data_IF_180876401022
#
_entry.id   IF_180876401022
#
_cell.length_a   1.000
_cell.length_b   1.000
_cell.length_c   1.000
_cell.angle_alpha   90.00
_cell.angle_beta   90.00
_cell.angle_gamma   90.00
#
_symmetry.space_group_name_H-M   'P 1'
#
loop_
_entity.id
_entity.type
_entity.pdbx_description
1 polymer ?
#
# COMPACT_ATOMS: atom_id res chain seq x y z
N UNK A 1 -7.76 0.98 18.04
CA UNK A 1 -8.34 0.45 16.46
C UNK A 1 -6.66 0.47 15.81
N UNK A 2 -6.30 -0.43 15.47
CA UNK A 2 -5.06 -0.15 14.33
C UNK A 2 -5.10 1.31 13.02
N UNK A 3 -4.56 2.18 12.81
CA UNK A 3 -4.50 2.40 11.08
C UNK A 3 -4.63 1.58 10.23
N UNK A 4 -5.79 1.74 9.67
CA UNK A 4 -5.99 0.86 8.24
C UNK A 4 -4.79 1.72 6.72
N UNK A 5 -3.80 1.09 6.83
CA UNK A 5 -2.94 1.21 5.28
C UNK A 5 -3.15 0.63 4.21
N UNK A 6 -4.27 1.37 2.88
CA UNK A 6 -4.43 0.40 1.86
C UNK A 6 -3.01 0.89 0.86
N UNK A 7 -2.19 -0.45 0.21
CA UNK A 7 -0.96 -0.53 -0.49
C UNK A 7 -2.18 -0.47 -1.71
N UNK A 8 -1.65 0.55 -2.59
CA UNK A 8 -2.00 0.35 -4.57
C UNK A 8 -0.62 -0.29 -5.07
N UNK A 9 -0.50 -1.09 -5.46
CA UNK A 9 0.35 -1.69 -6.17
C UNK A 9 0.62 -3.15 -5.72
N UNK A 10 1.27 -4.18 -6.20
CA UNK A 10 1.73 -5.54 -5.42
C UNK A 10 2.97 -5.60 -6.36
N UNK A 11 3.65 -4.90 -6.78
CA UNK A 11 5.30 -4.87 -7.15
C UNK A 11 6.08 -4.97 -6.12
N UNK A 12 7.61 -4.86 -6.42
CA UNK A 12 8.38 -5.36 -5.32
C UNK A 12 8.62 -4.00 -4.09
N UNK A 13 8.11 -2.91 -4.27
CA UNK A 13 8.14 -1.82 -3.43
C UNK A 13 6.66 -2.29 -2.62
N UNK A 14 5.82 -2.21 -3.55
CA UNK A 14 4.20 -2.70 -3.23
C UNK A 14 4.12 -3.33 -1.73
N UNK A 15 4.85 -4.71 -1.94
CA UNK A 15 4.49 -5.53 -1.27
C UNK A 15 5.84 -5.64 -0.02
N UNK A 16 6.90 -5.03 -0.41
CA UNK A 16 7.63 -4.89 0.83
C UNK A 16 7.25 -3.26 1.85
N UNK A 17 6.36 -2.56 1.10
CA UNK A 17 5.56 -1.41 2.01
C UNK A 17 4.33 -2.48 2.64
N UNK A 18 3.96 -3.07 2.14
CA UNK A 18 2.77 -4.01 2.99
C UNK A 18 3.23 -4.55 3.86
N UNK A 19 4.56 -5.30 3.78
CA UNK A 19 5.35 -6.29 5.09
C UNK A 19 5.44 -5.15 6.39
N UNK A 20 5.98 -3.90 6.11
CA UNK A 20 6.60 -3.14 6.62
C UNK A 20 5.35 -2.39 7.44
N UNK A 21 4.24 -1.95 6.83
CA UNK A 21 3.60 -1.75 7.57
C UNK A 21 2.62 -2.43 7.97
N UNK A 22 2.52 -3.93 7.91
CA UNK A 22 1.96 -4.48 8.83
C UNK A 22 2.66 -5.44 10.26
N UNK A 23 4.45 -5.35 10.15
CA UNK A 23 4.88 -5.36 11.09
C UNK A 23 5.16 -4.09 12.14
N UNK A 24 4.77 -2.99 11.72
CA UNK A 24 4.38 -1.77 12.36
C UNK A 24 2.78 -1.73 13.07
N UNK A 25 1.66 -2.60 12.86
CA UNK A 25 1.01 -3.22 13.52
C UNK A 25 -0.13 -2.19 12.73
N UNK A 26 -0.46 -1.95 11.46
CA UNK A 26 -1.40 -1.82 10.55
C UNK A 26 -2.20 -2.69 10.23
N UNK A 27 -3.20 -1.89 10.09
CA UNK A 27 -3.81 -2.84 9.11
C UNK A 27 -3.77 -3.12 7.74
N UNK A 28 -3.87 -3.95 6.83
CA UNK A 28 -3.21 -3.65 5.46
C UNK A 28 -4.07 -4.55 4.77
N UNK A 29 -4.20 -3.79 3.58
CA UNK A 29 -4.90 -4.09 2.75
C UNK A 29 -4.11 -4.12 1.03
N UNK A 30 -3.79 -4.99 0.51
CA UNK A 30 -2.83 -4.99 -0.89
C UNK A 30 -3.86 -5.03 -2.12
N UNK A 31 -4.20 -3.85 -3.13
CA UNK A 31 -4.99 -4.05 -4.29
C UNK A 31 -3.92 -3.20 -5.33
N UNK A 32 -4.25 -4.15 -6.68
CA UNK A 32 -3.13 -4.50 -7.63
C UNK A 32 -4.84 -4.16 -9.12
N UNK A 33 -4.79 -3.44 -10.17
CA UNK A 33 -5.15 -3.67 -11.42
C UNK A 33 -4.66 -4.31 -12.17
N UNK A 34 -4.03 -5.16 -11.61
CA UNK A 34 -3.43 -6.27 -13.26
C UNK A 34 -3.00 -7.54 -11.68
N UNK A 35 -2.80 -7.89 -12.45
CA UNK A 35 -2.36 -9.73 -11.71
C UNK A 35 -1.20 -9.52 -10.79
N UNK A 36 -1.06 -10.13 -9.51
CA UNK A 36 -0.12 -10.70 -8.98
C UNK A 36 0.57 -11.45 -9.15
N UNK A 37 2.25 -11.50 -9.29
CA UNK A 37 2.77 -12.47 -9.33
C UNK A 37 3.01 -13.39 -8.24
N UNK A 38 2.81 -14.75 -8.35
CA UNK A 38 2.63 -16.27 -7.56
C UNK A 38 3.61 -15.73 -6.28
N UNK A 39 5.23 -15.14 -6.33
CA UNK A 39 6.06 -15.39 -5.48
C UNK A 39 5.82 -13.55 -4.21
N UNK A 40 4.40 -12.44 -4.90
CA UNK A 40 4.29 -11.64 -4.09
C UNK A 40 3.17 -12.48 -3.27
N UNK A 41 2.11 -12.88 -3.74
CA UNK A 41 1.46 -14.01 -3.15
C UNK A 41 1.23 -14.10 -1.98
N UNK A 42 2.19 -15.30 -2.63
CA UNK A 42 3.17 -16.35 -0.98
C UNK A 42 3.55 -15.54 -0.09
N UNK A 43 4.37 -14.11 -0.52
CA UNK A 43 4.83 -13.13 0.45
C UNK A 43 3.74 -12.70 1.31
N UNK A 44 2.42 -11.91 0.92
CA UNK A 44 1.47 -11.90 1.69
C UNK A 44 0.78 -12.84 1.88
N UNK A 45 0.40 -13.76 1.86
CA UNK A 45 -0.23 -15.00 2.73
C UNK A 45 0.24 -15.31 3.78
N UNK A 46 2.26 -15.49 3.98
CA UNK A 46 2.92 -15.48 4.75
C UNK A 46 2.43 -14.68 5.91
N UNK A 47 2.66 -13.36 5.54
CA UNK A 47 2.17 -12.18 6.78
C UNK A 47 0.72 -12.02 6.79
N UNK A 48 -0.04 -13.02 5.80
CA UNK A 48 -1.64 -12.98 6.58
C UNK A 48 -1.88 -11.69 6.09
N UNK A 49 -1.85 -10.91 4.55
CA UNK A 49 -2.12 -9.41 4.04
C UNK A 49 -3.34 -9.78 3.54
N UNK A 50 -4.20 -9.55 3.36
CA UNK A 50 -4.87 -9.38 3.03
C UNK A 50 -5.02 -8.37 1.24
N UNK A 51 -5.24 -9.38 0.21
CA UNK A 51 -4.58 -8.49 -1.04
C UNK A 51 -6.30 -9.14 -2.08
N UNK A 52 -6.54 -7.95 -3.59
CA UNK A 52 -6.56 -7.93 -4.47
C UNK A 52 -6.10 -8.35 -5.71
N UNK A 53 -6.32 -8.95 -6.53
CA UNK A 53 -5.79 -8.50 -7.99
C UNK A 53 -6.64 -8.11 -9.01
N UNK A 54 -6.46 -7.61 -10.67
CA UNK A 54 -7.05 -7.70 -11.60
C UNK A 54 -8.71 -6.34 -11.19
N UNK A 55 -8.58 -5.90 -9.69
CA UNK A 55 -9.37 -4.76 -9.79
C UNK A 55 -8.93 -3.93 -8.16
N UNK A 56 -9.93 -3.34 -8.39
CA UNK A 56 -9.64 -2.06 -7.60
C UNK A 56 -11.29 -1.73 -6.99
N UNK A 57 -11.38 -2.17 -5.48
CA UNK A 57 -12.91 -2.28 -4.52
C UNK A 57 -12.63 -1.06 -4.22
N UNK A 58 -13.40 -0.31 -4.79
CA UNK A 58 -13.78 0.68 -4.19
C UNK A 58 -13.90 1.52 -2.72
N UNK A 59 -15.17 0.12 -1.86
CA UNK A 59 -15.30 0.32 -0.79
C UNK A 59 -14.69 0.06 0.63
N UNK A 60 -13.23 -1.02 -0.05
CA UNK A 60 -12.13 -1.40 0.68
C UNK A 60 -10.88 -0.46 0.33
N UNK A 61 -11.08 0.05 -0.38
CA UNK A 61 -9.94 1.47 -0.49
C UNK A 61 -10.00 2.65 0.23
N UNK A 62 -11.57 3.18 -0.07
CA UNK A 62 -11.75 4.39 0.27
C UNK A 62 -11.75 3.86 1.79
N UNK A 63 -12.04 2.88 2.79
CA UNK A 63 -12.18 2.88 3.79
C UNK A 63 -10.34 2.94 5.00
N UNK A 64 -9.91 3.37 4.52
CA UNK A 64 -8.04 3.73 4.41
C UNK A 64 -8.21 4.99 5.06
N UNK A 65 -7.53 5.03 6.25
CA UNK A 65 -7.10 5.92 7.15
C UNK A 65 -6.19 6.48 6.16
N UNK A 66 -4.88 5.79 5.80
CA UNK A 66 -4.13 6.27 5.06
C UNK A 66 -3.71 5.03 3.67
N UNK A 67 -3.19 5.97 1.98
CA UNK A 67 -2.68 5.01 1.38
C UNK A 67 -1.22 5.37 1.16
N UNK A 68 -0.99 3.89 0.66
CA UNK A 68 0.37 4.12 0.21
C UNK A 68 0.28 3.87 -1.18
N UNK A 69 0.84 4.74 -2.06
CA UNK A 69 0.28 4.58 -3.72
C UNK A 69 2.02 4.38 -4.49
N UNK A 70 2.45 3.09 -5.09
CA UNK A 70 3.29 3.21 -5.81
C UNK A 70 3.42 4.04 -6.97
N UNK A 71 4.73 4.01 -7.43
CA UNK A 71 5.18 5.19 -8.56
C UNK A 71 4.83 5.04 -9.96
N UNK A 72 4.49 3.30 -10.16
CA UNK A 72 3.90 2.88 -11.37
C UNK A 72 2.16 3.58 -11.63
N UNK A 73 1.48 3.83 -10.18
CA UNK A 73 -0.07 4.29 -10.38
C UNK A 73 -0.05 5.28 -11.33
N UNK A 74 -0.14 5.86 -11.95
CA UNK A 74 -1.11 6.99 -12.60
C UNK A 74 -1.69 7.93 -11.59
N UNK A 75 -0.95 9.56 -11.26
CA UNK A 75 -2.33 10.71 -10.75
C UNK A 75 -3.58 10.33 -11.19
N UNK A 76 -3.56 10.07 -12.66
CA UNK A 76 -4.80 10.57 -12.93
C UNK A 76 -5.91 9.18 -12.94
N UNK A 77 -5.38 8.26 -12.26
CA UNK A 77 -6.08 6.85 -12.14
C UNK A 77 -7.21 7.43 -11.45
N UNK A 78 -8.45 6.86 -11.73
CA UNK A 78 -10.05 7.16 -11.07
C UNK A 78 -9.96 6.96 -9.69
N UNK A 79 -9.15 5.91 -8.92
CA UNK A 79 -9.15 5.75 -8.14
C UNK A 79 -8.43 6.62 -6.97
N UNK A 80 -7.28 7.19 -7.73
CA UNK A 80 -6.48 8.36 -6.91
C UNK A 80 -6.97 9.72 -6.50
N UNK A 81 -7.68 9.62 -7.71
CA UNK A 81 -8.67 10.93 -7.58
C UNK A 81 -9.64 10.74 -6.51
N UNK A 82 -10.72 9.72 -6.34
CA UNK A 82 -11.70 9.09 -5.16
C UNK A 82 -10.90 9.44 -3.81
N UNK A 83 -9.37 8.93 -3.54
CA UNK A 83 -8.77 8.66 -2.38
C UNK A 83 -8.73 10.02 -2.47
N UNK A 84 -8.35 10.96 -3.06
CA UNK A 84 -8.00 12.75 -2.49
C UNK A 84 -9.33 13.12 -2.29
N UNK A 85 -9.70 13.49 -2.95
CA UNK A 85 -11.29 14.24 -2.95
C UNK A 85 -12.12 13.79 -1.79
N UNK A 86 -11.72 12.28 -0.89
CA UNK A 86 -12.34 11.81 0.60
C UNK A 86 -11.06 12.23 1.31
N UNK A 87 -10.50 13.13 1.22
CA UNK A 87 -9.37 13.71 1.86
C UNK A 87 -8.38 12.43 2.05
N UNK A 88 -8.16 11.44 1.96
CA UNK A 88 -7.42 10.43 2.70
C UNK A 88 -5.75 10.47 2.20
N UNK A 89 -5.05 10.98 3.41
CA UNK A 89 -3.34 11.03 2.62
C UNK A 89 -2.72 10.08 2.09
N UNK A 90 -1.84 10.36 0.77
CA UNK A 90 -1.50 9.41 0.19
C UNK A 90 0.16 9.54 0.15
N UNK A 91 0.52 8.37 0.36
CA UNK A 91 1.94 8.33 1.19
C UNK A 91 2.60 7.42 -0.37
N UNK A 92 4.32 7.76 -0.14
CA UNK A 92 5.20 6.96 -1.08
C UNK A 92 5.90 5.85 -0.21
N UNK A 93 6.21 4.48 -0.80
CA UNK A 93 7.18 3.75 -0.17
C UNK A 93 8.00 4.44 0.25
N UNK A 94 8.82 5.65 -0.54
CA UNK A 94 10.32 6.32 0.31
C UNK A 94 9.38 6.73 1.51
N UNK A 95 8.33 7.18 1.67
CA UNK A 95 8.03 8.21 2.84
C UNK A 95 7.70 7.16 4.01
N UNK A 96 7.12 6.02 3.79
CA UNK A 96 6.74 4.83 4.56
C UNK A 96 8.17 4.08 5.05
N UNK A 97 8.95 4.13 4.27
CA UNK A 97 10.54 4.11 4.71
C UNK A 97 11.29 4.77 5.86
N UNK A 98 10.91 6.26 5.68
CA UNK A 98 11.41 7.29 5.95
C UNK A 98 11.29 7.34 7.62
N UNK A 99 10.00 6.73 7.72
CA UNK A 99 9.03 6.78 8.93
C UNK A 99 9.69 5.73 10.14
N UNK A 100 10.71 5.26 9.21
CA UNK A 100 11.22 3.70 10.32
C UNK A 100 12.40 3.52 10.03
N UNK A 101 13.48 4.20 9.40
CA UNK A 101 14.97 4.10 9.18
C UNK A 101 15.31 4.24 10.56
N UNK A 102 15.03 5.20 11.41
CA UNK A 102 15.18 5.23 12.95
C UNK A 102 16.52 6.31 13.31
N UNK A 103 17.85 6.45 13.76
CA UNK A 103 18.92 6.96 13.41
C UNK A 103 19.66 6.53 12.57
N UNK A 104 19.13 6.02 11.01
CA UNK A 104 19.86 5.83 9.86
C UNK A 104 20.44 6.52 9.35
N UNK A 105 20.94 6.70 8.96
CA UNK A 105 21.27 8.27 8.00
C UNK A 105 20.82 7.85 6.54
N UNK A 106 20.22 8.58 5.77
CA UNK A 106 19.79 8.98 4.49
C UNK A 106 20.42 9.46 3.30
N UNK A 107 21.18 9.19 2.47
CA UNK A 107 21.90 9.55 1.72
C UNK A 107 21.33 9.06 0.20
N UNK A 108 20.60 10.41 -0.58
CA UNK A 108 20.07 10.38 -2.02
C UNK A 108 20.55 11.16 -2.71
#
# INVERSE_FOLDING_TARGET
MNKRMVILGSGESGVGAAILAKLKGYDVFVSDGGKIAEKYKKELDHFEIEYEEERHTEEKILNADEVMKSPGIPEKAEIVKKIRKKGIEIISEIELAYRYIGNSKLIG
#
